data_IF_546129415763
#
_entry.id   IF_546129415763
#
_cell.length_a   1.000
_cell.length_b   1.000
_cell.length_c   1.000
_cell.angle_alpha   90.00
_cell.angle_beta   90.00
_cell.angle_gamma   90.00
#
_symmetry.space_group_name_H-M   'P 1'
#
loop_
_entity.id
_entity.type
_entity.pdbx_description
1 polymer ?
#
# COMPACT_ATOMS: atom_id res chain seq x y z
N UNK A 1 52.80 14.57 -42.99
CA UNK A 1 52.86 16.24 -41.76
C UNK A 1 51.42 15.92 -41.53
N UNK A 2 50.80 16.73 -40.64
CA UNK A 2 49.86 16.36 -39.48
C UNK A 2 48.86 17.24 -39.63
N UNK A 3 47.77 16.76 -39.03
CA UNK A 3 46.19 17.27 -38.02
C UNK A 3 45.70 18.41 -38.58
N UNK A 4 44.53 18.33 -38.52
CA UNK A 4 43.53 19.08 -37.91
C UNK A 4 41.81 18.64 -38.07
N UNK A 5 41.35 17.97 -36.97
CA UNK A 5 40.27 18.28 -36.14
C UNK A 5 39.40 19.01 -37.01
N UNK A 6 38.00 18.54 -36.87
CA UNK A 6 36.85 18.88 -36.44
C UNK A 6 35.41 17.81 -36.17
N UNK A 7 35.32 17.72 -34.74
CA UNK A 7 33.75 17.23 -34.04
C UNK A 7 32.76 17.91 -34.84
N UNK A 8 31.50 16.48 -35.01
CA UNK A 8 30.21 16.98 -34.50
C UNK A 8 29.55 15.59 -34.73
N UNK A 9 29.91 14.84 -33.17
CA UNK A 9 28.49 14.52 -32.38
C UNK A 9 27.28 13.91 -32.69
N UNK A 10 27.22 12.49 -32.44
CA UNK A 10 26.34 11.76 -32.13
C UNK A 10 25.57 11.95 -31.38
N UNK A 11 24.49 11.89 -32.13
CA UNK A 11 22.98 12.00 -31.28
C UNK A 11 22.47 10.74 -30.05
N UNK A 12 23.14 10.25 -29.26
CA UNK A 12 22.69 9.00 -28.31
C UNK A 12 21.32 9.46 -28.25
N UNK A 13 20.35 8.90 -28.51
CA UNK A 13 19.37 8.80 -28.00
C UNK A 13 19.15 8.36 -26.71
N UNK A 14 18.41 9.66 -25.36
CA UNK A 14 18.88 9.14 -23.98
C UNK A 14 17.42 8.66 -23.63
N UNK A 15 17.38 7.26 -23.90
CA UNK A 15 16.09 6.60 -23.23
C UNK A 15 16.46 6.89 -21.64
N UNK A 16 15.70 7.51 -20.98
CA UNK A 16 15.84 7.88 -19.84
C UNK A 16 15.14 6.39 -19.13
N UNK A 17 16.14 5.42 -18.76
CA UNK A 17 15.57 4.30 -17.99
C UNK A 17 15.19 4.57 -16.54
N UNK A 18 14.26 4.93 -16.68
CA UNK A 18 13.09 5.02 -15.06
C UNK A 18 13.81 3.68 -14.63
N UNK A 19 14.87 3.42 -13.19
CA UNK A 19 15.07 2.57 -12.50
C UNK A 19 14.74 2.43 -11.29
N UNK A 20 13.67 2.65 -10.92
CA UNK A 20 12.67 2.61 -9.73
C UNK A 20 13.11 1.57 -9.25
N UNK A 21 14.10 1.97 -8.65
CA UNK A 21 14.70 1.53 -7.08
C UNK A 21 13.56 1.57 -6.12
N UNK A 22 13.07 0.97 -6.00
CA UNK A 22 11.82 0.91 -5.11
C UNK A 22 12.78 0.42 -3.56
N UNK A 23 13.41 1.33 -3.13
CA UNK A 23 13.96 1.17 -1.70
C UNK A 23 12.91 0.97 -0.67
N UNK A 24 12.80 0.01 -0.09
CA UNK A 24 11.93 -0.30 1.19
C UNK A 24 12.18 0.64 2.00
N UNK A 25 11.25 1.73 2.17
CA UNK A 25 11.26 3.06 3.50
C UNK A 25 10.96 2.33 5.15
N UNK A 26 11.25 0.74 4.80
CA UNK A 26 11.22 0.22 6.60
C UNK A 26 12.47 -0.13 7.02
N UNK A 27 13.08 0.50 7.42
CA UNK A 27 14.68 0.08 8.05
C UNK A 27 14.55 -0.66 9.37
N UNK A 28 14.81 -1.87 9.04
CA UNK A 28 14.92 -3.05 9.78
C UNK A 28 16.05 -2.88 11.15
N UNK A 29 16.20 -1.58 11.49
CA UNK A 29 16.96 -0.77 12.74
C UNK A 29 16.53 -0.97 14.09
N UNK A 30 15.03 -1.23 14.24
CA UNK A 30 14.47 -1.72 15.29
C UNK A 30 13.58 -3.13 15.26
N UNK A 31 14.28 -3.97 16.24
CA UNK A 31 13.85 -5.30 16.12
C UNK A 31 12.54 -5.26 15.56
N UNK A 32 12.13 -5.35 14.66
CA UNK A 32 10.37 -5.67 14.13
C UNK A 32 9.68 -7.43 14.65
N UNK A 33 9.73 -7.87 15.56
CA UNK A 33 9.05 -9.12 16.01
C UNK A 33 8.21 -9.74 15.71
N UNK A 34 8.36 -9.74 14.04
CA UNK A 34 7.62 -10.00 13.05
C UNK A 34 6.54 -10.93 13.06
N UNK A 35 6.81 -12.00 13.92
CA UNK A 35 6.10 -13.51 14.20
C UNK A 35 5.00 -12.75 15.63
N UNK A 36 5.42 -12.37 16.16
CA UNK A 36 4.58 -11.67 17.32
C UNK A 36 3.34 -10.95 16.60
N UNK A 37 4.15 -10.04 15.81
CA UNK A 37 3.08 -9.00 15.16
C UNK A 37 2.10 -9.52 13.79
N UNK A 38 2.80 -10.77 13.36
CA UNK A 38 1.80 -12.22 12.81
C UNK A 38 0.69 -12.51 13.56
N UNK A 39 1.03 -13.00 15.06
CA UNK A 39 0.59 -13.39 15.77
C UNK A 39 -1.15 -13.18 16.29
N UNK A 40 -0.54 -11.56 16.56
CA UNK A 40 -1.09 -10.20 16.76
C UNK A 40 -2.63 -10.21 16.00
N UNK A 41 -2.30 -9.77 14.88
CA UNK A 41 -3.14 -9.58 13.96
C UNK A 41 -4.25 -10.41 13.10
N UNK A 42 -3.48 -11.47 13.92
CA UNK A 42 -4.29 -13.48 13.51
C UNK A 42 -5.72 -12.93 14.19
N UNK A 43 -5.61 -12.36 15.85
CA UNK A 43 -6.75 -12.48 16.32
C UNK A 43 -7.90 -11.67 15.92
N UNK A 44 -7.56 -10.31 15.24
CA UNK A 44 -8.74 -9.45 14.35
C UNK A 44 -9.17 -10.23 12.98
N UNK A 45 -10.15 -11.75 13.35
CA UNK A 45 -10.46 -11.61 11.56
C UNK A 45 -11.61 -10.87 10.77
N UNK A 46 -11.66 -11.06 9.56
CA UNK A 46 -12.95 -10.46 9.26
C UNK A 46 -12.45 -9.68 7.26
N UNK A 47 -13.32 -10.18 6.54
CA UNK A 47 -13.03 -10.21 5.36
C UNK A 47 -12.38 -9.92 4.36
N UNK A 48 -11.80 -10.00 3.27
CA UNK A 48 -10.65 -10.85 2.52
C UNK A 48 -9.96 -9.57 1.47
N UNK A 49 -8.64 -10.11 0.92
CA UNK A 49 -7.76 -9.74 -0.04
C UNK A 49 -7.84 -10.25 -1.17
N UNK A 50 -8.38 -10.09 -2.56
CA UNK A 50 -8.73 -10.92 -3.11
C UNK A 50 -7.56 -10.64 -4.49
N UNK A 51 -7.22 -10.97 -4.96
CA UNK A 51 -5.82 -10.64 -5.90
C UNK A 51 -6.21 -11.40 -7.37
N UNK A 52 -6.97 -10.99 -8.26
CA UNK A 52 -6.71 -11.50 -9.63
C UNK A 52 -5.80 -10.61 -10.76
N UNK A 53 -5.16 -11.62 -11.55
CA UNK A 53 -4.22 -11.66 -12.76
C UNK A 53 -4.92 -11.84 -13.75
N UNK A 54 -4.28 -10.58 -14.84
CA UNK A 54 -4.89 -10.76 -16.22
C UNK A 54 -3.86 -11.08 -17.39
N UNK A 55 -3.81 -12.19 -18.21
CA UNK A 55 -3.30 -12.00 -19.34
C UNK A 55 -2.49 -10.60 -19.93
N UNK A 56 -3.40 -9.38 -19.67
CA UNK A 56 -2.93 -8.18 -20.39
C UNK A 56 -2.06 -7.66 -19.26
N UNK A 57 -1.40 -8.16 -18.41
CA UNK A 57 -0.55 -7.58 -17.07
C UNK A 57 -1.04 -6.83 -16.68
N UNK A 58 -2.81 -6.40 -16.03
CA UNK A 58 -3.29 -5.74 -15.27
C UNK A 58 -3.89 -6.93 -14.19
N UNK A 59 -3.54 -6.35 -12.85
CA UNK A 59 -3.98 -7.11 -11.54
C UNK A 59 -4.93 -6.54 -11.19
N UNK A 60 -6.30 -6.85 -10.47
CA UNK A 60 -6.78 -6.66 -9.64
C UNK A 60 -6.88 -6.63 -8.27
N UNK A 61 -6.57 -6.40 -7.61
CA UNK A 61 -6.71 -6.14 -5.59
C UNK A 61 -8.22 -5.94 -5.11
N UNK A 62 -9.02 -6.69 -4.61
CA UNK A 62 -9.96 -6.40 -4.24
C UNK A 62 -10.19 -6.27 -2.49
N UNK A 63 -10.38 -4.88 -2.18
CA UNK A 63 -10.52 -5.19 -0.50
C UNK A 63 -11.73 -5.62 -0.01
N UNK A 64 -12.25 -6.83 0.10
CA UNK A 64 -13.18 -7.41 0.47
C UNK A 64 -13.72 -7.37 2.17
N UNK A 65 -14.69 -6.10 2.58
CA UNK A 65 -15.03 -6.42 4.42
C UNK A 65 -16.40 -5.17 4.12
N UNK A 66 -17.33 -5.21 3.17
CA UNK A 66 -18.38 -4.29 3.03
C UNK A 66 -18.99 -4.25 4.65
N UNK A 67 -19.22 -4.75 5.47
CA UNK A 67 -19.43 -4.59 6.63
C UNK A 67 -19.40 -3.53 7.61
N UNK A 68 -18.20 -3.76 6.97
CA UNK A 68 -17.26 -1.85 7.85
C UNK A 68 -16.70 -1.59 7.16
N UNK A 69 -16.99 -0.86 5.68
CA UNK A 69 -16.72 -0.42 4.63
C UNK A 69 -15.40 -0.86 4.25
N UNK A 70 -14.98 -1.74 4.16
CA UNK A 70 -13.54 -2.38 3.64
C UNK A 70 -12.45 -2.17 4.74
N UNK A 71 -12.81 -2.09 5.82
CA UNK A 71 -11.68 -1.55 6.90
C UNK A 71 -10.82 -2.57 7.11
N UNK A 72 -9.42 -2.43 7.27
CA UNK A 72 -8.71 -3.66 7.33
C UNK A 72 -8.56 -4.06 8.81
N UNK A 73 -9.00 -5.14 8.82
CA UNK A 73 -8.70 -5.89 9.46
C UNK A 73 -7.45 -6.60 10.05
N UNK A 74 -6.86 -7.74 11.03
CA UNK A 74 -5.71 -7.98 11.50
C UNK A 74 -5.30 -9.15 10.52
N UNK A 75 -6.36 -10.16 10.13
CA UNK A 75 -6.09 -10.82 8.82
C UNK A 75 -5.98 -10.73 7.46
N UNK A 76 -6.95 -9.09 7.57
CA UNK A 76 -6.80 -8.33 6.15
C UNK A 76 -5.18 -7.59 5.91
N UNK A 77 -4.38 -7.15 6.42
CA UNK A 77 -3.20 -6.71 6.79
C UNK A 77 -2.26 -7.49 6.13
N UNK A 78 -2.52 -9.33 6.97
CA UNK A 78 -1.62 -10.52 6.73
C UNK A 78 -1.75 -10.97 5.28
N UNK A 79 -2.70 -10.68 4.49
CA UNK A 79 -3.44 -11.04 2.96
C UNK A 79 -2.70 -10.34 2.25
N UNK A 80 -3.27 -9.18 2.79
CA UNK A 80 -2.25 -7.66 1.64
C UNK A 80 -0.86 -7.91 1.56
N UNK A 81 -0.48 -8.46 2.51
CA UNK A 81 1.22 -8.59 2.87
C UNK A 81 1.28 -9.91 1.50
N UNK A 82 0.23 -10.65 1.91
CA UNK A 82 1.11 -12.10 1.26
C UNK A 82 0.87 -11.91 -0.21
N UNK A 83 -0.20 -10.67 -0.48
CA UNK A 83 -0.57 -10.62 -2.15
C UNK A 83 0.91 -9.42 -2.44
N UNK A 84 1.43 -8.53 -1.68
CA UNK A 84 2.38 -7.63 -2.00
C UNK A 84 3.47 -8.50 -2.34
N UNK A 85 4.00 -9.04 -1.69
CA UNK A 85 4.82 -10.14 -2.12
C UNK A 85 4.63 -11.38 -3.36
N UNK A 86 3.66 -11.24 -3.61
CA UNK A 86 3.10 -12.25 -4.28
C UNK A 86 3.11 -11.60 -5.87
N UNK A 87 3.07 -9.93 -5.98
CA UNK A 87 2.95 -9.01 -7.15
C UNK A 87 4.64 -8.29 -6.96
N UNK A 88 5.12 -7.94 -6.33
CA UNK A 88 6.91 -8.35 -6.28
C UNK A 88 7.49 -9.28 -7.28
N UNK A 89 6.93 -10.60 -6.73
CA UNK A 89 7.56 -11.98 -7.75
C UNK A 89 6.80 -11.83 -9.43
N UNK A 90 5.97 -11.00 -9.62
CA UNK A 90 5.27 -10.96 -10.88
C UNK A 90 5.86 -10.42 -11.90
N UNK A 91 6.45 -10.90 -12.32
CA UNK A 91 7.01 -10.50 -13.93
C UNK A 91 6.45 -9.99 -14.96
N UNK A 92 5.14 -9.99 -14.97
CA UNK A 92 4.38 -9.74 -16.36
C UNK A 92 3.44 -8.89 -15.96
N UNK A 93 3.91 -8.42 -14.94
CA UNK A 93 3.15 -7.30 -14.42
C UNK A 93 2.86 -5.88 -14.71
N UNK A 94 2.04 -5.41 -15.33
CA UNK A 94 2.02 -3.66 -15.79
C UNK A 94 1.61 -2.29 -15.11
N UNK A 95 0.61 -3.31 -14.19
CA UNK A 95 -0.22 -2.19 -13.24
C UNK A 95 -1.02 -2.79 -12.49
N UNK A 96 -1.42 -2.28 -11.30
CA UNK A 96 -2.61 -2.81 -10.18
C UNK A 96 -3.33 -1.86 -10.02
N UNK A 97 -4.88 -2.08 -10.31
CA UNK A 97 -5.89 -1.98 -9.74
C UNK A 97 -6.08 -2.17 -8.60
N UNK A 98 -6.65 -1.60 -7.55
CA UNK A 98 -6.97 -1.51 -5.98
C UNK A 98 -7.87 -0.82 -6.29
N UNK A 99 -9.51 -2.28 -5.57
CA UNK A 99 -10.91 -1.22 -5.52
C UNK A 99 -10.95 -1.70 -3.91
N UNK A 100 -12.02 -1.42 -3.68
CA UNK A 100 -12.85 -2.02 -2.73
C UNK A 100 -14.00 -3.01 -2.90
N UNK A 101 -14.67 -3.47 -2.17
CA UNK A 101 -15.58 -4.40 -2.84
C UNK A 101 -17.17 -3.55 -2.33
N UNK A 102 -18.49 -3.62 -3.46
CA UNK A 102 -19.25 -2.82 -3.70
C UNK A 102 -19.03 -1.64 -3.68
N UNK A 103 -19.72 -0.85 -3.02
CA UNK A 103 -19.48 0.90 -3.26
C UNK A 103 -18.67 1.45 -2.50
N UNK A 104 -17.96 0.95 -1.59
CA UNK A 104 -17.01 1.47 -0.89
C UNK A 104 -15.50 1.27 -0.70
N UNK A 105 -14.36 2.39 -1.14
CA UNK A 105 -13.14 1.90 -1.39
C UNK A 105 -11.93 1.44 0.28
N UNK A 106 -12.00 2.23 0.80
CA UNK A 106 -11.96 2.01 2.16
C UNK A 106 -12.15 3.19 3.57
N UNK A 107 -12.18 2.55 4.36
CA UNK A 107 -12.67 3.45 5.76
C UNK A 107 -11.49 3.27 6.54
N UNK A 108 -10.11 2.40 6.54
CA UNK A 108 -8.75 2.54 6.54
C UNK A 108 -9.16 1.31 7.39
N UNK A 109 -7.78 1.49 9.15
CA UNK A 109 -7.85 0.58 9.67
C UNK A 109 -9.31 0.32 10.68
N UNK A 110 -9.32 -1.02 10.87
CA UNK A 110 -10.19 -1.66 11.72
C UNK A 110 -10.27 -1.11 13.54
N UNK A 111 -11.26 -0.30 14.06
CA UNK A 111 -11.00 -0.04 15.10
C UNK A 111 -10.68 -1.05 16.04
N UNK A 112 -11.44 -1.89 16.01
CA UNK A 112 -11.57 -3.33 17.18
C UNK A 112 -10.15 -3.59 16.82
N UNK A 113 -9.55 -4.18 15.93
CA UNK A 113 -7.69 -3.89 15.60
C UNK A 113 -6.95 -2.96 16.44
N UNK A 114 -7.38 -1.75 16.28
CA UNK A 114 -6.72 -0.27 16.21
C UNK A 114 -6.82 -0.41 18.42
N UNK A 115 -7.96 -0.65 18.45
CA UNK A 115 -8.01 -0.35 20.21
C UNK A 115 -7.47 -1.52 20.76
N UNK A 116 -7.28 -2.69 20.37
CA UNK A 116 -6.27 -4.04 20.80
C UNK A 116 -4.96 -3.52 20.86
N UNK A 117 -4.83 -3.40 19.41
CA UNK A 117 -3.09 -2.92 19.42
C UNK A 117 -2.98 -1.92 20.04
N UNK A 118 -3.86 -1.12 20.58
CA UNK A 118 -3.31 0.29 21.48
C UNK A 118 -3.12 0.06 22.84
N UNK A 119 -3.59 -1.22 23.59
CA UNK A 119 -3.57 -1.75 24.85
C UNK A 119 -2.30 -2.45 24.98
N UNK A 120 -1.66 -2.39 23.92
CA UNK A 120 -0.24 -3.09 24.32
C UNK A 120 0.69 -2.07 24.25
N UNK A 121 1.49 -2.13 24.68
CA UNK A 121 2.55 -1.24 24.72
C UNK A 121 3.84 -1.80 23.01
N UNK A 122 2.76 -1.65 21.94
CA UNK A 122 3.66 -1.34 20.77
C UNK A 122 3.57 -0.57 20.19
N UNK A 123 5.10 -0.25 19.47
CA UNK A 123 5.59 0.84 18.39
C UNK A 123 4.91 1.62 18.00
N UNK A 124 3.30 0.85 17.63
CA UNK A 124 2.75 1.56 16.55
C UNK A 124 1.64 2.98 17.39
N UNK A 125 2.04 2.93 18.33
CA UNK A 125 1.22 3.75 18.75
C UNK A 125 1.66 5.14 19.49
N UNK A 126 3.13 5.21 18.52
CA UNK A 126 3.37 6.70 18.38
C UNK A 126 3.43 7.53 17.14
N UNK A 127 2.42 6.75 15.71
CA UNK A 127 2.81 7.51 15.18
C UNK A 127 1.46 8.29 14.41
N UNK A 128 -0.10 7.90 15.50
CA UNK A 128 -1.19 8.35 14.56
C UNK A 128 -1.31 9.37 15.77
N UNK A 129 -0.80 10.16 16.65
CA UNK A 129 -1.61 10.90 17.62
C UNK A 129 -1.50 12.56 17.12
N UNK A 130 -1.36 12.91 15.72
CA UNK A 130 -0.48 14.10 15.46
C UNK A 130 -2.03 14.27 14.30
N UNK A 131 -2.92 13.68 14.42
CA UNK A 131 -4.01 14.32 13.06
C UNK A 131 -5.10 14.50 13.87
N UNK A 132 -5.01 14.92 15.48
CA UNK A 132 -6.20 15.18 16.12
C UNK A 132 -6.17 16.15 16.57
N UNK A 133 -5.14 17.45 15.62
CA UNK A 133 -5.72 19.06 15.87
C UNK A 133 -4.92 19.63 14.83
N UNK A 134 -6.00 19.04 13.35
CA UNK A 134 -6.47 20.17 12.09
C UNK A 134 -7.34 19.46 11.64
N UNK A 135 -8.71 19.43 11.91
CA UNK A 135 -9.11 18.83 10.62
C UNK A 135 -10.78 19.57 11.03
N UNK A 136 -10.71 20.47 10.65
CA UNK A 136 -12.45 20.80 10.70
C UNK A 136 -13.30 20.16 9.66
N UNK A 137 -14.48 19.65 10.22
CA UNK A 137 -15.37 18.80 9.34
C UNK A 137 -15.90 19.65 8.76
N UNK A 138 -15.55 20.21 7.39
CA UNK A 138 -16.27 20.92 6.16
C UNK A 138 -17.54 19.53 5.74
N UNK A 139 -18.36 20.04 6.65
CA UNK A 139 -20.01 19.54 5.93
C UNK A 139 -20.20 20.21 4.91
N UNK A 140 -20.36 19.25 3.61
CA UNK A 140 -20.80 20.05 2.17
C UNK A 140 -22.25 19.83 2.38
N UNK A 141 -22.66 20.85 2.53
CA UNK A 141 -24.54 20.79 2.52
C UNK A 141 -24.93 20.91 0.80
N UNK A 142 -25.18 19.68 0.68
CA UNK A 142 -25.71 19.78 -0.59
C UNK A 142 -27.17 21.02 -0.60
N UNK A 143 -27.16 21.74 -1.32
CA UNK A 143 -27.96 22.63 -1.74
C UNK A 143 -28.72 22.69 -3.07
N UNK A 144 -29.98 21.65 -3.02
CA UNK A 144 -30.34 21.68 -4.48
C UNK A 144 -31.26 23.14 -4.79
N UNK A 145 -31.49 23.75 -5.95
CA UNK A 145 -32.32 25.03 -6.57
C UNK A 145 -32.26 24.21 -7.61
#
# INVERSE_FOLDING_TARGET
MANSLLKTSSLSARTKLLHIQGVSLYNTTHGFQEEEVKKTLQQFPGGSVDLQKDNTGIGILTLNNPSKMNAFSGTMMLQLLEKVIELENWTEGKGLIVRGAKNTFSSGSDLNAVKALATGETSFNKRCTGSRASAGRRSRIHNSL
#
